data_IF_998597335609
#
_entry.id   IF_998597335609
#
_cell.length_a   1.000
_cell.length_b   1.000
_cell.length_c   1.000
_cell.angle_alpha   90.00
_cell.angle_beta   90.00
_cell.angle_gamma   90.00
#
_symmetry.space_group_name_H-M   'P 1'
#
loop_
_entity.id
_entity.type
_entity.pdbx_description
1 polymer ?
#
# COMPACT_ATOMS: atom_id res chain seq x y z
N UNK A 1 48.24 -22.44 -26.76
CA UNK A 1 47.03 -21.65 -26.53
C UNK A 1 46.51 -22.16 -27.97
N UNK A 2 45.38 -22.41 -27.43
CA UNK A 2 44.43 -22.56 -28.84
C UNK A 2 43.61 -21.71 -29.84
N UNK A 3 43.99 -21.39 -30.89
CA UNK A 3 42.89 -20.60 -31.39
C UNK A 3 41.14 -19.99 -31.65
N UNK A 4 40.63 -21.22 -30.85
CA UNK A 4 39.58 -20.99 -30.06
C UNK A 4 39.32 -20.08 -28.87
N UNK A 5 40.36 -20.45 -28.21
CA UNK A 5 40.58 -19.41 -26.88
C UNK A 5 40.83 -17.84 -27.33
N UNK A 6 41.41 -17.89 -28.54
CA UNK A 6 41.89 -16.29 -28.58
C UNK A 6 40.89 -15.58 -29.23
N UNK A 7 40.25 -16.35 -29.91
CA UNK A 7 38.60 -15.65 -30.61
C UNK A 7 37.58 -15.44 -29.71
N UNK A 8 37.70 -16.18 -28.83
CA UNK A 8 36.42 -16.04 -27.53
C UNK A 8 36.83 -14.95 -26.64
N UNK A 9 38.07 -14.48 -26.28
CA UNK A 9 38.79 -13.54 -25.81
C UNK A 9 38.33 -11.98 -26.27
N UNK A 10 38.28 -12.20 -27.73
CA UNK A 10 38.30 -11.01 -28.33
C UNK A 10 36.82 -10.31 -28.36
N UNK A 11 35.32 -11.46 -28.14
CA UNK A 11 33.98 -11.39 -28.74
C UNK A 11 33.55 -11.05 -27.43
N UNK A 12 34.60 -11.07 -26.19
CA UNK A 12 33.94 -11.04 -25.05
C UNK A 12 34.35 -9.70 -23.93
N UNK A 13 35.76 -9.08 -24.99
CA UNK A 13 36.57 -7.81 -24.36
C UNK A 13 35.68 -7.04 -23.62
N UNK A 14 34.68 -6.17 -23.79
CA UNK A 14 33.78 -5.17 -23.11
C UNK A 14 32.85 -6.20 -22.12
N UNK A 15 33.06 -7.02 -21.71
CA UNK A 15 32.27 -7.51 -20.52
C UNK A 15 33.28 -7.72 -19.44
N UNK A 16 32.24 -6.68 -18.19
CA UNK A 16 32.95 -6.51 -16.97
C UNK A 16 32.18 -7.13 -15.91
N UNK A 17 32.81 -7.42 -14.57
CA UNK A 17 31.47 -8.07 -13.38
C UNK A 17 31.16 -6.50 -13.09
N UNK A 18 31.62 -5.42 -13.31
CA UNK A 18 30.46 -4.27 -12.99
C UNK A 18 30.03 -3.74 -14.06
N UNK A 19 29.91 -4.25 -15.23
CA UNK A 19 28.55 -3.99 -16.01
C UNK A 19 27.66 -5.32 -16.02
N UNK A 20 27.66 -6.90 -15.57
CA UNK A 20 27.53 -7.79 -15.41
C UNK A 20 26.00 -7.18 -14.24
N UNK A 21 26.63 -6.35 -12.76
CA UNK A 21 25.83 -6.11 -11.89
C UNK A 21 25.14 -5.40 -12.38
N UNK A 22 25.65 -3.75 -12.94
CA UNK A 22 24.36 -3.16 -13.65
C UNK A 22 23.43 -3.49 -14.41
N UNK A 23 23.67 -4.48 -14.85
CA UNK A 23 22.62 -5.28 -15.80
C UNK A 23 21.49 -6.11 -15.28
N UNK A 24 21.85 -6.30 -13.96
CA UNK A 24 20.90 -6.91 -12.71
C UNK A 24 19.89 -5.78 -12.22
N UNK A 25 19.92 -4.14 -12.48
CA UNK A 25 19.37 -3.31 -11.53
C UNK A 25 17.81 -2.92 -12.61
N UNK A 26 17.85 -3.09 -14.22
CA UNK A 26 16.80 -3.06 -14.42
C UNK A 26 16.05 -4.47 -14.69
N UNK A 27 16.79 -5.80 -14.19
CA UNK A 27 15.52 -6.33 -14.35
C UNK A 27 14.85 -6.62 -12.88
N UNK A 28 15.93 -5.91 -11.74
CA UNK A 28 15.14 -5.78 -10.44
C UNK A 28 14.01 -4.65 -10.60
N UNK A 29 14.24 -3.45 -11.09
CA UNK A 29 13.21 -2.70 -11.20
C UNK A 29 11.93 -3.16 -12.17
N UNK A 30 12.55 -4.13 -12.95
CA UNK A 30 11.52 -4.69 -13.85
C UNK A 30 10.18 -5.32 -12.39
N UNK A 31 11.16 -6.45 -11.67
CA UNK A 31 10.74 -7.28 -11.11
C UNK A 31 9.35 -6.19 -10.46
N UNK A 32 10.28 -5.13 -9.66
CA UNK A 32 9.52 -4.46 -8.83
C UNK A 32 8.13 -3.87 -9.47
N UNK A 33 8.41 -3.32 -10.75
CA UNK A 33 7.07 -2.95 -11.36
C UNK A 33 6.21 -3.85 -11.39
N UNK A 34 6.30 -5.27 -12.11
CA UNK A 34 5.65 -6.07 -12.11
C UNK A 34 5.11 -6.43 -10.74
N UNK A 35 5.61 -6.33 -9.65
CA UNK A 35 4.69 -6.48 -8.60
C UNK A 35 4.02 -5.51 -7.72
N UNK A 36 4.03 -4.23 -8.05
CA UNK A 36 3.50 -3.15 -8.00
C UNK A 36 2.20 -3.38 -8.76
N UNK A 37 2.37 -3.53 -10.22
CA UNK A 37 1.30 -3.13 -10.80
C UNK A 37 0.13 -4.49 -10.72
N UNK A 38 0.90 -6.01 -10.36
CA UNK A 38 0.57 -7.01 -9.88
C UNK A 38 -0.57 -6.60 -8.42
N UNK A 39 -0.35 -5.81 -8.00
CA UNK A 39 -1.19 -5.20 -6.85
C UNK A 39 -2.08 -4.17 -6.93
N UNK A 40 -1.87 -3.62 -8.09
CA UNK A 40 -3.24 -2.33 -8.52
C UNK A 40 -4.12 -3.55 -8.85
N UNK A 41 -4.15 -4.87 -10.16
CA UNK A 41 -4.72 -5.57 -11.17
C UNK A 41 -5.00 -6.86 -10.44
N UNK A 42 -4.13 -7.80 -9.79
CA UNK A 42 -4.34 -9.11 -9.14
C UNK A 42 -4.42 -9.77 -10.27
N UNK A 43 -3.53 -9.90 -11.42
CA UNK A 43 -3.95 -11.22 -12.10
C UNK A 43 -2.81 -11.48 -11.84
N UNK A 44 -3.17 -13.03 -12.03
CA UNK A 44 -2.30 -14.02 -11.61
C UNK A 44 -1.38 -14.77 -13.05
N UNK A 45 -2.04 -14.39 -13.82
CA UNK A 45 -1.24 -14.59 -15.40
C UNK A 45 -0.36 -13.74 -15.49
N UNK A 46 -0.80 -12.54 -15.26
CA UNK A 46 0.51 -11.18 -15.21
C UNK A 46 1.33 -11.39 -14.37
N UNK A 47 1.41 -11.73 -13.57
CA UNK A 47 2.15 -12.00 -12.48
C UNK A 47 3.44 -13.06 -12.68
N UNK A 48 2.94 -14.14 -13.49
CA UNK A 48 3.78 -15.73 -13.96
C UNK A 48 4.13 -14.70 -14.71
N UNK A 49 3.57 -14.22 -16.29
CA UNK A 49 4.73 -13.60 -17.01
C UNK A 49 5.34 -12.72 -16.61
N UNK A 50 5.61 -11.68 -15.27
CA UNK A 50 6.94 -11.25 -14.67
C UNK A 50 7.52 -12.39 -14.27
N UNK A 51 7.10 -12.99 -13.69
CA UNK A 51 8.52 -14.44 -12.89
C UNK A 51 8.89 -14.50 -14.38
N UNK A 52 8.00 -15.29 -15.28
CA UNK A 52 8.92 -15.81 -16.53
C UNK A 52 10.07 -14.59 -16.95
N UNK A 53 9.82 -13.79 -17.21
CA UNK A 53 10.92 -12.46 -18.18
C UNK A 53 11.73 -12.19 -17.03
N UNK A 54 11.43 -12.26 -15.43
CA UNK A 54 12.57 -11.72 -14.70
C UNK A 54 13.22 -12.40 -14.38
N UNK A 55 13.16 -14.09 -14.17
CA UNK A 55 13.70 -15.44 -14.57
C UNK A 55 14.67 -15.52 -15.66
N UNK A 56 14.39 -14.96 -17.17
CA UNK A 56 14.63 -14.62 -18.29
C UNK A 56 16.06 -13.44 -18.27
N UNK A 57 15.80 -12.42 -18.00
CA UNK A 57 16.37 -11.51 -17.40
C UNK A 57 17.73 -11.72 -16.25
N UNK A 58 17.07 -12.19 -15.01
CA UNK A 58 18.36 -13.22 -14.31
C UNK A 58 19.45 -13.93 -14.96
N UNK A 59 18.21 -14.98 -16.12
CA UNK A 59 19.79 -15.89 -16.69
C UNK A 59 20.57 -15.03 -17.32
N UNK A 60 20.18 -14.36 -18.51
CA UNK A 60 21.06 -12.93 -18.93
C UNK A 60 22.32 -12.21 -17.79
N UNK A 61 22.14 -11.42 -17.10
CA UNK A 61 23.08 -11.52 -15.81
C UNK A 61 23.43 -12.29 -15.38
N UNK A 62 23.26 -13.43 -15.10
CA UNK A 62 24.47 -14.83 -14.72
C UNK A 62 25.56 -14.95 -16.00
N UNK A 63 24.62 -15.55 -17.22
CA UNK A 63 25.63 -15.55 -17.95
C UNK A 63 26.50 -14.56 -18.53
N UNK A 64 26.10 -13.05 -18.09
CA UNK A 64 27.31 -12.26 -18.50
C UNK A 64 28.43 -11.94 -16.96
N UNK A 65 28.21 -12.16 -16.26
CA UNK A 65 28.91 -12.62 -14.86
C UNK A 65 29.71 -13.64 -14.76
N UNK A 66 29.54 -14.77 -15.42
CA UNK A 66 30.05 -16.12 -15.66
C UNK A 66 31.22 -15.72 -16.74
N UNK A 67 30.42 -15.14 -17.83
CA UNK A 67 31.76 -14.83 -19.04
C UNK A 67 32.55 -13.50 -18.34
N UNK A 68 32.41 -12.64 -17.88
CA UNK A 68 32.92 -11.74 -17.24
C UNK A 68 33.96 -12.53 -16.41
N UNK A 69 34.04 -13.24 -15.37
CA UNK A 69 35.07 -13.55 -14.48
C UNK A 69 35.61 -14.78 -14.79
N UNK A 70 35.09 -15.66 -15.81
CA UNK A 70 36.25 -16.64 -16.03
C UNK A 70 36.36 -17.10 -17.63
N UNK A 71 34.92 -16.35 -18.83
CA UNK A 71 35.53 -16.40 -20.12
C UNK A 71 34.50 -17.79 -20.54
N UNK A 72 33.88 -18.59 -19.68
CA UNK A 72 32.96 -19.02 -20.56
C UNK A 72 31.62 -18.96 -20.96
N UNK A 73 31.26 -19.56 -21.81
CA UNK A 73 30.06 -19.32 -22.40
C UNK A 73 29.44 -20.77 -21.97
N UNK A 74 28.22 -20.06 -21.18
CA UNK A 74 27.30 -21.08 -20.99
C UNK A 74 25.79 -20.76 -21.73
N UNK A 75 25.74 -21.27 -23.25
CA UNK A 75 24.61 -21.62 -23.96
C UNK A 75 23.35 -21.52 -23.27
N UNK A 76 23.09 -22.47 -22.02
CA UNK A 76 21.82 -22.54 -21.94
C UNK A 76 20.89 -21.39 -21.19
N UNK A 77 21.89 -20.37 -20.31
CA UNK A 77 21.35 -19.53 -19.90
C UNK A 77 21.36 -17.72 -20.79
N UNK A 78 21.67 -18.08 -22.05
CA UNK A 78 21.35 -17.48 -22.94
C UNK A 78 20.35 -18.16 -23.74
N UNK A 79 19.85 -19.09 -24.05
CA UNK A 79 18.59 -19.77 -24.68
C UNK A 79 17.57 -19.62 -23.72
N UNK A 80 17.57 -20.02 -22.31
CA UNK A 80 16.92 -19.17 -21.22
C UNK A 80 16.41 -17.77 -21.48
N UNK A 81 17.05 -16.73 -21.90
CA UNK A 81 16.80 -15.66 -21.59
C UNK A 81 15.87 -15.47 -22.71
N UNK A 82 16.98 -15.82 -24.61
CA UNK A 82 15.76 -15.94 -25.17
C UNK A 82 14.27 -16.48 -25.52
N UNK A 83 13.93 -17.67 -24.81
CA UNK A 83 12.75 -18.07 -24.47
C UNK A 83 12.04 -17.81 -23.38
N UNK A 84 12.24 -17.57 -22.27
CA UNK A 84 11.69 -16.81 -20.81
C UNK A 84 11.11 -15.32 -21.09
N UNK A 85 11.93 -14.47 -21.56
CA UNK A 85 11.73 -12.97 -21.79
C UNK A 85 10.08 -12.94 -22.92
N UNK A 86 10.18 -13.17 -23.83
CA UNK A 86 9.15 -12.87 -24.69
C UNK A 86 7.85 -13.76 -24.20
N UNK A 87 7.98 -15.01 -23.50
CA UNK A 87 7.02 -15.79 -22.92
C UNK A 87 6.07 -15.12 -22.28
N UNK A 88 7.26 -14.60 -20.94
CA UNK A 88 6.73 -13.87 -20.25
C UNK A 88 6.52 -12.68 -20.55
N UNK A 89 6.58 -11.51 -21.36
CA UNK A 89 6.06 -10.29 -22.64
C UNK A 89 4.25 -10.94 -23.17
N UNK A 90 4.45 -12.28 -23.21
CA UNK A 90 3.14 -12.80 -24.28
C UNK A 90 1.83 -12.90 -22.97
N UNK A 91 2.62 -13.51 -21.93
CA UNK A 91 1.59 -13.63 -20.20
C UNK A 91 0.99 -12.59 -20.41
N UNK A 92 2.17 -11.74 -19.92
CA UNK A 92 1.48 -10.19 -19.74
C UNK A 92 0.55 -9.74 -20.93
N UNK A 93 0.92 -9.32 -21.97
CA UNK A 93 0.10 -8.96 -23.03
C UNK A 93 -1.38 -9.76 -23.12
N UNK A 94 -1.41 -10.94 -22.81
CA UNK A 94 -2.63 -11.85 -22.85
C UNK A 94 -3.33 -11.28 -21.38
N UNK A 95 -2.58 -11.47 -20.91
CA UNK A 95 -3.59 -11.45 -19.27
C UNK A 95 -4.27 -9.57 -19.51
N UNK A 96 -3.58 -8.82 -20.58
CA UNK A 96 -4.27 -7.32 -20.44
C UNK A 96 -5.15 -7.79 -21.32
N UNK A 97 -5.51 -8.07 -22.59
CA UNK A 97 -6.36 -8.28 -23.59
C UNK A 97 -7.34 -9.79 -22.92
N UNK A 98 -7.01 -10.36 -22.04
CA UNK A 98 -8.49 -11.25 -21.13
C UNK A 98 -9.26 -10.20 -20.92
N UNK A 99 -8.02 -9.34 -19.77
CA UNK A 99 -8.95 -8.49 -18.77
C UNK A 99 -9.77 -7.53 -19.64
N UNK A 100 -9.32 -7.13 -20.85
CA UNK A 100 -10.07 -5.98 -21.08
C UNK A 100 -11.44 -6.54 -22.17
N UNK A 101 -11.42 -7.88 -22.66
CA UNK A 101 -12.11 -8.84 -22.93
C UNK A 101 -13.29 -9.44 -22.00
N UNK A 102 -13.02 -9.63 -20.98
CA UNK A 102 -14.15 -9.76 -19.83
C UNK A 102 -14.10 -8.55 -19.29
N UNK A 103 -14.01 -7.85 -19.45
CA UNK A 103 -14.61 -6.48 -18.80
C UNK A 103 -15.96 -6.01 -19.95
N UNK A 104 -15.46 -6.32 -21.17
CA UNK A 104 -16.47 -5.80 -22.31
C UNK A 104 -17.36 -6.60 -22.27
N UNK A 105 -17.18 -8.44 -22.12
CA UNK A 105 -18.42 -9.21 -22.18
C UNK A 105 -19.41 -9.39 -20.47
N UNK A 106 -18.66 -9.03 -19.55
CA UNK A 106 -19.53 -9.27 -18.20
C UNK A 106 -20.47 -7.83 -18.08
N UNK A 107 -20.47 -6.71 -19.06
CA UNK A 107 -21.45 -6.46 -19.16
C UNK A 107 -22.46 -5.60 -18.20
N UNK A 108 -21.45 -4.51 -17.35
CA UNK A 108 -21.75 -4.36 -15.95
C UNK A 108 -22.00 -2.64 -16.42
N UNK A 109 -22.77 -1.82 -17.15
CA UNK A 109 -23.24 -0.94 -17.85
C UNK A 109 -22.22 0.05 -17.45
N UNK A 110 -21.09 0.12 -16.94
CA UNK A 110 -20.44 1.53 -17.30
C UNK A 110 -19.69 1.45 -18.75
N UNK A 111 -19.81 2.45 -19.40
CA UNK A 111 -19.64 2.48 -20.60
C UNK A 111 -17.81 2.50 -20.81
N UNK A 112 -17.45 1.09 -21.25
CA UNK A 112 -15.64 0.63 -21.41
C UNK A 112 -15.09 -0.41 -20.42
N UNK A 113 -14.32 -1.09 -20.83
CA UNK A 113 -13.32 -1.98 -19.98
C UNK A 113 -12.88 -1.15 -18.48
N UNK A 114 -13.11 -1.92 -17.40
CA UNK A 114 -12.44 -1.20 -16.56
C UNK A 114 -11.00 -0.82 -16.43
N UNK A 115 -10.52 -2.62 -16.74
CA UNK A 115 -8.69 -2.46 -16.92
C UNK A 115 -8.38 -1.50 -17.67
N UNK A 116 -9.31 -0.90 -19.46
CA UNK A 116 -8.33 0.07 -19.99
C UNK A 116 -8.80 1.29 -19.31
N UNK A 117 -9.85 1.23 -18.67
CA UNK A 117 -9.51 2.98 -18.02
C UNK A 117 -8.88 3.10 -17.13
N UNK A 118 -8.52 1.91 -16.11
CA UNK A 118 -7.76 2.32 -15.20
C UNK A 118 -6.46 2.69 -15.60
N UNK A 119 -5.92 1.42 -16.84
CA UNK A 119 -4.91 1.79 -17.19
C UNK A 119 -4.85 3.33 -18.38
N UNK A 120 -4.90 3.80 -18.36
CA UNK A 120 -5.22 5.17 -18.98
C UNK A 120 -5.25 5.98 -17.98
N UNK A 121 -6.04 6.04 -16.87
CA UNK A 121 -6.34 6.74 -15.79
C UNK A 121 -4.48 6.91 -15.30
N UNK A 122 -4.21 5.73 -15.23
CA UNK A 122 -2.90 5.53 -14.29
C UNK A 122 -1.82 5.94 -15.48
N UNK A 123 -1.70 5.76 -16.54
CA UNK A 123 -1.01 6.12 -17.62
C UNK A 123 -0.73 7.89 -18.19
N UNK A 124 -1.73 8.27 -17.78
CA UNK A 124 -2.13 10.10 -17.86
C UNK A 124 -2.14 10.65 -16.21
N UNK A 125 -2.00 10.01 -15.01
CA UNK A 125 -1.88 10.67 -14.02
C UNK A 125 -0.44 11.66 -14.07
N UNK A 126 -0.83 12.59 -13.83
CA UNK A 126 0.78 13.43 -13.44
C UNK A 126 1.21 13.45 -11.33
N UNK A 127 2.51 13.27 -11.61
CA UNK A 127 3.06 13.22 -12.44
C UNK A 127 3.66 12.02 -12.62
N UNK A 128 2.95 11.12 -12.54
CA UNK A 128 3.32 9.72 -13.34
C UNK A 128 3.75 9.64 -14.65
N UNK A 129 2.90 10.26 -15.47
CA UNK A 129 2.92 10.37 -17.15
C UNK A 129 3.85 10.74 -17.34
N UNK A 130 4.87 11.66 -16.86
CA UNK A 130 6.38 12.24 -16.77
C UNK A 130 7.31 11.14 -17.17
N UNK A 131 7.09 10.47 -16.04
CA UNK A 131 8.32 9.28 -15.95
C UNK A 131 7.92 7.99 -16.86
N UNK A 132 6.96 7.37 -17.19
CA UNK A 132 6.67 7.02 -18.51
C UNK A 132 6.78 7.05 -19.39
N UNK A 133 6.31 8.68 -19.95
CA UNK A 133 7.31 9.11 -21.15
C UNK A 133 8.54 8.90 -21.03
N UNK A 134 9.57 9.26 -20.10
CA UNK A 134 10.74 9.54 -19.98
C UNK A 134 11.41 8.24 -20.15
N UNK A 135 10.96 7.28 -19.37
CA UNK A 135 11.37 4.99 -19.39
C UNK A 135 10.74 5.00 -20.88
N UNK A 136 9.89 5.22 -21.63
CA UNK A 136 9.29 5.04 -23.13
C UNK A 136 10.29 5.39 -24.24
N UNK A 137 10.68 6.68 -24.11
CA UNK A 137 11.86 7.16 -24.49
C UNK A 137 13.13 6.98 -24.52
N UNK A 138 13.55 6.42 -23.30
CA UNK A 138 14.85 5.63 -23.45
C UNK A 138 14.83 4.38 -23.84
N UNK A 139 14.04 3.35 -23.20
CA UNK A 139 13.75 2.36 -23.91
C UNK A 139 13.90 2.17 -25.54
N UNK A 140 13.16 3.41 -25.91
CA UNK A 140 13.44 3.45 -28.15
C UNK A 140 14.92 3.81 -28.38
N UNK A 141 15.34 4.63 -26.99
CA UNK A 141 16.47 5.01 -27.52
C UNK A 141 18.14 3.91 -27.07
N UNK A 142 17.65 3.26 -26.03
CA UNK A 142 18.60 2.02 -25.93
C UNK A 142 18.44 1.20 -27.27
N UNK A 143 16.87 1.03 -27.89
CA UNK A 143 16.87 0.02 -28.75
C UNK A 143 17.85 0.72 -30.49
N UNK A 144 17.58 1.90 -30.10
CA UNK A 144 18.15 2.92 -31.69
C UNK A 144 19.71 2.86 -31.02
N UNK A 145 20.55 2.63 -29.78
CA UNK A 145 21.71 2.40 -29.23
C UNK A 145 22.66 1.11 -30.12
N UNK A 146 21.96 -0.18 -29.57
CA UNK A 146 22.04 -1.07 -29.56
C UNK A 146 22.01 -1.87 -31.46
N UNK A 147 21.43 -1.02 -32.17
CA UNK A 147 21.64 -1.30 -33.91
C UNK A 147 22.65 -0.10 -33.84
N UNK A 148 23.66 1.23 -33.73
CA UNK A 148 23.86 2.07 -34.32
C UNK A 148 25.14 2.30 -33.63
N UNK A 149 25.90 1.98 -31.87
CA UNK A 149 26.63 1.31 -31.78
C UNK A 149 27.73 0.17 -31.94
N UNK A 150 28.79 0.45 -31.41
CA UNK A 150 29.76 -1.00 -31.89
C UNK A 150 29.77 -1.54 -30.36
N UNK A 151 30.24 -2.85 -30.59
CA UNK A 151 30.13 -3.64 -29.23
C UNK A 151 31.57 -3.22 -28.16
N UNK A 152 31.61 -1.94 -28.29
CA UNK A 152 33.31 -1.27 -27.21
C UNK A 152 32.67 -1.72 -25.66
N UNK A 153 33.10 -1.68 -25.34
CA UNK A 153 33.05 -1.45 -23.37
C UNK A 153 32.73 -0.25 -23.22
N UNK A 154 32.39 0.68 -23.79
CA UNK A 154 31.79 2.48 -23.68
C UNK A 154 30.43 2.27 -24.63
N UNK A 155 30.31 1.49 -25.09
CA UNK A 155 29.02 1.57 -26.31
C UNK A 155 28.14 0.64 -25.27
N UNK A 156 28.35 -0.51 -24.53
CA UNK A 156 27.75 -1.46 -23.72
C UNK A 156 27.20 -0.66 -22.24
N UNK A 157 28.26 -0.18 -21.72
CA UNK A 157 28.02 1.11 -20.69
C UNK A 157 27.33 1.93 -21.22
N UNK A 158 26.82 2.28 -22.07
CA UNK A 158 25.87 3.43 -22.39
C UNK A 158 24.54 3.12 -22.88
N UNK A 159 24.39 1.90 -22.85
CA UNK A 159 23.08 0.65 -23.55
C UNK A 159 22.46 0.74 -21.82
N UNK A 160 23.78 0.34 -21.36
CA UNK A 160 22.88 -0.68 -19.82
C UNK A 160 22.81 0.44 -19.38
N UNK A 161 23.18 1.64 -18.79
CA UNK A 161 22.86 2.70 -17.95
C UNK A 161 21.23 3.33 -18.91
N UNK A 162 21.15 3.42 -19.72
CA UNK A 162 20.06 3.52 -20.66
C UNK A 162 19.07 2.86 -20.09
N UNK A 163 19.16 1.99 -20.53
CA UNK A 163 18.11 0.79 -19.74
C UNK A 163 18.09 1.21 -18.44
N UNK A 164 18.87 0.82 -17.80
CA UNK A 164 18.54 1.26 -16.12
C UNK A 164 17.82 2.41 -15.77
N UNK A 165 18.26 3.55 -16.68
CA UNK A 165 17.57 4.78 -15.95
C UNK A 165 16.28 4.87 -16.94
N UNK A 166 15.82 4.00 -17.61
CA UNK A 166 14.48 3.69 -18.39
C UNK A 166 13.25 2.89 -17.48
N UNK A 167 14.29 1.81 -17.08
CA UNK A 167 13.49 0.82 -16.22
C UNK A 167 13.21 1.76 -14.52
N UNK A 168 14.03 2.55 -14.10
CA UNK A 168 14.00 3.03 -13.02
C UNK A 168 12.49 4.19 -13.15
N UNK A 169 12.74 5.17 -14.10
CA UNK A 169 11.86 6.04 -14.49
C UNK A 169 10.53 5.04 -14.38
N UNK A 170 10.46 4.12 -15.61
CA UNK A 170 8.77 3.52 -15.55
C UNK A 170 8.30 2.97 -14.18
N UNK A 171 9.13 2.53 -13.27
CA UNK A 171 8.80 2.09 -11.49
C UNK A 171 8.76 3.30 -11.10
N UNK A 172 9.23 4.30 -10.69
CA UNK A 172 9.08 5.61 -9.88
C UNK A 172 7.06 5.94 -11.04
N UNK A 173 6.94 6.07 -12.05
CA UNK A 173 5.94 6.11 -12.37
C UNK A 173 4.55 5.15 -12.05
N UNK A 174 5.09 3.89 -11.38
CA UNK A 174 4.09 2.87 -11.02
C UNK A 174 3.61 3.06 -9.73
N UNK A 175 4.85 3.45 -9.09
CA UNK A 175 5.10 4.21 -7.83
C UNK A 175 3.57 5.23 -7.65
N UNK A 176 4.17 6.01 -8.51
CA UNK A 176 3.30 7.33 -8.48
C UNK A 176 1.87 6.85 -8.11
N UNK A 177 2.11 6.67 -9.64
CA UNK A 177 0.06 5.81 -9.35
C UNK A 177 -0.12 5.00 -8.44
N UNK A 178 0.30 4.22 -8.04
CA UNK A 178 0.05 3.02 -6.80
C UNK A 178 -0.15 3.99 -5.36
N UNK A 179 0.32 4.83 -5.15
CA UNK A 179 0.02 5.51 -3.99
C UNK A 179 -0.86 6.76 -4.24
N UNK A 180 -1.38 7.03 -5.66
CA UNK A 180 -1.97 8.37 -6.34
C UNK A 180 -3.11 7.76 -6.26
N UNK A 181 -3.53 6.36 -6.45
CA UNK A 181 -4.90 5.77 -6.55
C UNK A 181 -5.08 5.24 -5.00
N UNK A 182 -6.15 5.84 -4.46
CA UNK A 182 -6.56 5.59 -2.61
C UNK A 182 -8.16 6.21 -3.11
N UNK A 183 -8.53 5.78 -1.94
CA UNK A 183 -10.17 6.38 -1.86
C UNK A 183 -10.58 7.48 -1.11
N UNK A 184 -11.22 8.29 -1.82
CA UNK A 184 -11.39 9.67 -1.32
C UNK A 184 -12.75 9.60 -0.30
N UNK A 185 -12.44 11.03 0.46
CA UNK A 185 -13.66 10.77 1.62
C UNK A 185 -14.79 11.57 0.30
N UNK A 186 -16.25 10.91 1.06
CA UNK A 186 -17.23 11.74 -0.06
C UNK A 186 -17.85 13.02 0.96
N UNK A 187 -18.93 13.30 0.29
CA UNK A 187 -19.36 14.73 1.23
C UNK A 187 -19.61 14.46 2.70
N UNK A 188 -20.24 13.42 2.82
CA UNK A 188 -21.10 13.33 3.93
C UNK A 188 -19.73 13.48 4.98
N UNK A 189 -18.50 12.91 4.73
CA UNK A 189 -17.36 12.16 5.39
C UNK A 189 -16.84 14.39 5.58
N UNK A 190 -16.68 15.23 4.54
CA UNK A 190 -16.37 16.56 4.63
C UNK A 190 -16.72 17.34 5.33
N UNK A 191 -18.54 17.20 5.47
CA UNK A 191 -19.17 18.13 6.13
C UNK A 191 -19.32 17.62 7.86
N UNK A 192 -18.65 16.44 8.04
CA UNK A 192 -18.52 15.97 9.59
C UNK A 192 -16.99 17.05 9.93
N UNK A 193 -16.16 17.56 8.90
CA UNK A 193 -15.04 18.35 9.34
C UNK A 193 -15.97 19.50 9.79
N UNK A 194 -16.56 19.73 9.72
CA UNK A 194 -17.31 21.22 10.44
C UNK A 194 -17.68 21.11 11.55
N UNK A 195 -16.85 21.82 12.50
CA UNK A 195 -17.69 22.17 13.92
C UNK A 195 -19.06 22.51 13.67
N UNK A 196 -19.59 21.94 14.90
CA UNK A 196 -21.07 21.89 15.08
C UNK A 196 -21.14 22.76 16.24
N UNK A 197 -22.63 22.61 17.14
CA UNK A 197 -23.05 22.80 18.67
C UNK A 197 -22.46 21.98 19.48
N UNK A 198 -21.67 21.23 19.37
CA UNK A 198 -21.79 20.05 20.22
C UNK A 198 -19.66 19.29 20.41
N UNK A 199 -19.22 19.66 19.30
CA UNK A 199 -17.62 18.88 18.61
C UNK A 199 -17.14 20.40 17.79
N UNK A 200 -16.02 20.79 18.69
CA UNK A 200 -15.49 21.50 17.77
C UNK A 200 -13.87 20.71 17.08
N UNK A 201 -13.79 20.76 15.61
CA UNK A 201 -12.76 20.22 14.98
C UNK A 201 -11.62 21.36 14.48
N UNK A 202 -10.66 20.67 14.79
CA UNK A 202 -9.53 21.50 14.28
C UNK A 202 -8.65 20.33 13.78
N UNK A 203 -8.09 21.40 12.68
CA UNK A 203 -7.11 20.42 11.11
C UNK A 203 -5.40 21.06 11.82
N UNK A 204 -4.75 20.58 12.00
CA UNK A 204 -3.68 20.43 11.99
C UNK A 204 -2.40 19.70 11.10
N UNK A 205 -1.31 19.62 11.16
CA UNK A 205 -0.55 19.21 9.99
C UNK A 205 -0.34 17.79 9.89
N UNK A 206 -1.38 17.00 11.33
CA UNK A 206 -0.49 15.43 11.35
C UNK A 206 -2.84 15.02 12.00
N UNK A 207 -2.70 15.87 12.37
CA UNK A 207 -4.42 15.40 12.42
C UNK A 207 -5.95 16.47 12.53
N UNK A 208 -6.93 15.92 12.55
CA UNK A 208 -8.41 16.40 12.78
C UNK A 208 -8.45 16.20 14.08
N UNK A 209 -8.45 17.07 14.95
CA UNK A 209 -8.53 17.03 16.50
C UNK A 209 -10.40 17.32 16.90
N UNK A 210 -10.80 16.12 17.13
CA UNK A 210 -12.62 16.07 17.55
C UNK A 210 -12.61 16.60 18.88
N UNK A 211 -12.90 17.85 19.40
CA UNK A 211 -13.00 18.11 21.05
C UNK A 211 -14.50 18.14 21.37
N UNK A 212 -15.23 17.29 22.25
CA UNK A 212 -16.35 16.44 22.36
C UNK A 212 -16.52 17.30 23.57
N UNK A 213 -17.96 17.34 24.41
CA UNK A 213 -18.62 17.91 25.79
C UNK A 213 -17.65 16.59 26.69
N UNK A 214 -17.21 15.24 26.34
CA UNK A 214 -16.09 14.61 27.29
C UNK A 214 -14.50 15.02 27.67
N UNK A 215 -14.36 14.45 29.04
CA UNK A 215 -12.82 15.07 29.00
C UNK A 215 -12.29 14.38 30.02
N UNK A 216 -12.37 12.90 29.95
CA UNK A 216 -12.19 11.31 30.57
C UNK A 216 -11.47 10.68 29.47
N UNK A 217 -11.72 11.06 28.35
CA UNK A 217 -10.81 10.17 27.41
C UNK A 217 -10.55 10.62 26.06
N UNK A 218 -9.37 10.31 25.50
CA UNK A 218 -8.56 10.29 24.34
C UNK A 218 -8.62 8.97 23.36
N UNK A 219 -9.17 9.14 21.75
CA UNK A 219 -8.75 8.00 20.79
C UNK A 219 -7.71 8.65 20.31
N UNK A 220 -6.86 7.74 19.79
CA UNK A 220 -5.89 8.22 18.58
C UNK A 220 -6.26 7.06 17.34
N UNK A 221 -7.05 7.91 16.11
CA UNK A 221 -7.60 6.58 15.31
C UNK A 221 -6.34 6.95 13.84
N UNK A 222 -5.78 5.88 13.30
CA UNK A 222 -5.01 5.19 12.40
C UNK A 222 -6.38 4.99 10.97
N UNK A 223 -6.08 5.81 9.79
CA UNK A 223 -7.03 5.28 8.85
C UNK A 223 -6.56 3.95 8.09
N UNK A 224 -7.10 3.44 7.66
CA UNK A 224 -7.07 1.67 6.70
C UNK A 224 -6.08 2.45 5.27
N UNK A 225 -5.11 1.71 4.98
CA UNK A 225 -4.59 1.83 3.78
C UNK A 225 -5.52 2.47 2.85
N UNK A 226 -4.96 3.50 1.84
CA UNK A 226 -5.14 4.08 0.92
C UNK A 226 -6.30 4.64 1.01
N UNK A 227 -7.29 5.09 2.04
CA UNK A 227 -8.00 5.71 2.41
C UNK A 227 -7.66 7.40 2.53
N UNK A 228 -8.32 7.88 2.43
CA UNK A 228 -8.20 9.39 2.86
C UNK A 228 -8.50 9.33 4.49
N UNK A 229 -7.76 10.28 5.38
CA UNK A 229 -8.16 10.49 6.62
C UNK A 229 -9.58 10.99 7.18
N UNK A 230 -10.16 11.98 6.68
CA UNK A 230 -11.19 12.42 6.48
C UNK A 230 -12.46 11.48 6.02
N UNK A 231 -12.07 10.20 5.57
CA UNK A 231 -13.49 9.21 5.32
C UNK A 231 -14.01 9.01 7.24
N UNK A 232 -13.13 9.08 8.11
CA UNK A 232 -13.50 8.74 9.37
C UNK A 232 -14.23 10.08 10.22
N UNK A 233 -14.11 11.06 9.42
CA UNK A 233 -14.68 12.09 9.97
C UNK A 233 -15.96 11.86 10.82
N UNK A 234 -17.31 11.57 9.94
CA UNK A 234 -18.17 11.35 10.79
C UNK A 234 -18.18 9.89 12.03
N UNK A 235 -17.17 9.42 11.82
CA UNK A 235 -17.34 8.30 13.41
C UNK A 235 -16.47 8.80 14.16
N UNK A 236 -15.54 9.91 14.16
CA UNK A 236 -14.66 10.66 14.66
C UNK A 236 -15.85 11.75 15.59
N UNK A 237 -17.25 12.75 14.87
CA UNK A 237 -17.84 13.09 15.37
C UNK A 237 -18.82 12.19 16.17
N UNK A 238 -18.92 11.53 15.70
CA UNK A 238 -20.29 10.85 16.85
C UNK A 238 -19.73 10.13 18.17
N UNK A 239 -18.04 10.33 18.26
CA UNK A 239 -17.28 9.48 19.26
C UNK A 239 -17.18 10.53 20.33
N UNK A 240 -16.95 11.53 19.63
CA UNK A 240 -16.34 12.97 20.52
C UNK A 240 -18.33 13.45 20.55
N UNK A 241 -19.15 13.65 20.45
CA UNK A 241 -20.62 13.41 20.07
C UNK A 241 -20.82 12.76 21.93
N UNK A 242 -20.20 11.77 21.76
CA UNK A 242 -20.51 10.91 22.87
C UNK A 242 -19.37 10.82 24.38
N UNK A 243 -18.74 11.63 23.98
CA UNK A 243 -18.09 11.83 24.99
C UNK A 243 -16.68 11.38 25.11
N UNK A 244 -15.89 10.57 23.63
CA UNK A 244 -14.46 10.61 23.76
C UNK A 244 -13.73 11.31 22.62
N UNK A 245 -12.74 12.05 23.01
CA UNK A 245 -12.18 13.20 22.33
C UNK A 245 -11.55 12.40 21.41
N UNK A 246 -11.29 12.73 20.21
CA UNK A 246 -10.78 11.93 19.24
C UNK A 246 -9.94 12.41 17.86
N UNK A 247 -8.55 12.09 18.17
CA UNK A 247 -7.59 12.39 16.78
C UNK A 247 -7.54 11.03 15.61
N UNK A 248 -7.71 12.36 14.65
CA UNK A 248 -7.80 11.82 13.02
C UNK A 248 -6.67 11.65 12.46
N UNK A 249 -5.25 11.08 12.46
CA UNK A 249 -4.13 11.03 12.01
C UNK A 249 -4.46 11.39 10.59
N UNK A 250 -3.78 12.11 9.78
CA UNK A 250 -3.13 12.06 8.53
C UNK A 250 -1.83 11.63 8.09
N UNK A 251 -1.90 10.36 7.75
CA UNK A 251 -1.13 9.45 7.64
C UNK A 251 -0.15 9.97 5.72
N UNK A 252 0.93 9.78 6.32
CA UNK A 252 2.05 10.06 4.70
C UNK A 252 1.19 8.94 3.69
N UNK A 253 1.20 9.48 2.02
CA UNK A 253 0.75 8.99 1.38
C UNK A 253 -0.35 7.81 1.75
N UNK A 254 -1.57 8.09 2.88
CA UNK A 254 -2.71 7.18 3.35
C UNK A 254 -2.16 6.29 3.78
N UNK A 255 -1.13 6.33 4.18
CA UNK A 255 -0.75 4.26 4.64
C UNK A 255 0.08 4.73 6.10
N UNK A 256 -0.46 3.81 7.20
CA UNK A 256 -0.27 4.12 8.45
C UNK A 256 1.17 3.40 9.27
N UNK A 257 1.52 2.64 8.17
CA UNK A 257 3.02 1.99 8.21
C UNK A 257 4.23 2.92 7.93
N UNK A 258 4.16 3.89 7.01
CA UNK A 258 5.19 5.23 7.30
C UNK A 258 5.15 6.13 8.36
N UNK A 259 4.40 6.10 9.02
CA UNK A 259 4.48 6.98 10.43
C UNK A 259 3.58 6.46 11.82
N UNK A 260 4.10 5.29 12.15
CA UNK A 260 3.81 4.21 12.94
C UNK A 260 3.78 4.71 14.43
N UNK A 261 5.08 5.72 15.08
CA UNK A 261 4.73 6.35 16.56
C UNK A 261 3.86 7.96 16.54
N UNK A 262 3.35 8.27 15.28
CA UNK A 262 2.26 9.33 15.40
C UNK A 262 1.75 9.69 16.31
N UNK A 263 0.86 8.48 16.92
CA UNK A 263 -0.03 8.16 17.85
C UNK A 263 0.67 8.67 19.67
N UNK A 264 1.80 8.22 19.60
CA UNK A 264 2.79 8.55 20.91
C UNK A 264 3.23 10.68 20.49
N UNK A 265 3.51 10.98 19.15
CA UNK A 265 3.93 12.25 18.69
C UNK A 265 2.73 13.09 19.35
N UNK A 266 1.44 12.82 19.02
CA UNK A 266 0.32 13.22 19.24
C UNK A 266 -0.50 13.03 20.84
N UNK A 267 0.09 11.98 21.36
CA UNK A 267 -0.22 12.31 22.69
C UNK A 267 0.79 13.34 23.20
N UNK A 268 1.87 13.05 23.33
CA UNK A 268 2.94 13.71 23.83
C UNK A 268 2.39 15.41 23.60
N UNK A 269 2.19 16.04 22.24
CA UNK A 269 1.77 17.20 21.99
C UNK A 269 0.50 17.93 23.12
N UNK A 270 -0.76 16.53 22.92
CA UNK A 270 -1.72 17.48 23.88
C UNK A 270 -1.58 17.08 25.06
N UNK A 271 -0.83 16.05 25.92
CA UNK A 271 -0.38 16.29 27.11
C UNK A 271 0.07 17.23 27.64
N UNK A 272 1.72 18.01 26.83
CA UNK A 272 2.24 18.89 27.01
C UNK A 272 1.58 20.43 26.83
N UNK A 273 1.89 21.59 27.65
CA UNK A 273 1.32 22.91 27.62
C UNK A 273 1.30 23.73 26.43
N UNK A 274 2.05 23.33 25.33
CA UNK A 274 1.82 24.31 23.66
C UNK A 274 0.59 23.58 23.00
N UNK A 275 0.09 22.89 23.00
CA UNK A 275 -1.01 21.90 22.26
C UNK A 275 -2.47 23.34 22.02
N UNK A 276 -2.46 24.56 21.23
CA UNK A 276 -3.36 25.60 21.58
C UNK A 276 -4.76 25.07 21.02
N UNK A 277 -5.03 23.78 20.56
CA UNK A 277 -6.00 22.91 20.55
C UNK A 277 -7.12 22.45 20.96
N UNK A 278 -6.04 21.90 22.40
CA UNK A 278 -6.08 21.29 23.68
C UNK A 278 -6.60 22.07 24.74
N UNK A 279 -7.90 22.92 24.82
CA UNK A 279 -8.28 23.33 26.27
C UNK A 279 -7.46 23.03 27.05
N UNK A 280 -7.37 24.45 28.24
CA UNK A 280 -6.89 24.09 29.66
C UNK A 280 -7.12 22.78 30.01
N UNK A 281 -8.41 22.32 30.05
CA UNK A 281 -9.22 20.68 30.66
C UNK A 281 -8.77 19.66 29.91
N UNK A 282 -7.76 19.79 29.22
CA UNK A 282 -7.25 18.02 28.26
C UNK A 282 -6.73 17.30 28.96
N UNK A 283 -6.71 17.23 30.39
CA UNK A 283 -6.26 16.24 31.00
C UNK A 283 -6.76 14.92 31.15
N UNK A 284 -6.42 14.18 30.04
CA UNK A 284 -7.37 12.56 29.73
C UNK A 284 -6.77 11.93 30.57
N UNK A 285 -7.85 11.21 31.63
CA UNK A 285 -7.21 10.08 32.30
C UNK A 285 -7.34 9.24 31.76
N UNK A 286 -7.58 8.50 30.28
CA UNK A 286 -7.16 7.40 29.42
C UNK A 286 -7.31 7.69 28.31
N UNK A 287 -6.44 6.63 27.67
CA UNK A 287 -5.89 7.30 26.06
C UNK A 287 -6.28 5.77 25.49
N UNK A 288 -6.66 5.88 24.38
CA UNK A 288 -6.94 4.75 23.51
C UNK A 288 -6.77 4.73 22.26
N UNK A 289 -6.06 3.36 21.11
CA UNK A 289 -5.88 3.34 19.91
C UNK A 289 -6.80 3.12 19.25
N UNK A 290 -6.88 3.34 18.15
CA UNK A 290 -8.42 2.60 17.20
C UNK A 290 -8.20 2.76 16.11
N UNK A 291 -7.70 1.44 15.10
CA UNK A 291 -7.53 1.62 13.87
C UNK A 291 -8.57 0.63 12.90
N UNK A 292 -8.78 1.50 11.51
CA UNK A 292 -9.12 0.59 11.22
C UNK A 292 -8.21 -0.39 10.06
N UNK A 293 -8.67 -1.60 9.36
CA UNK A 293 -8.12 -2.38 8.56
C UNK A 293 -6.41 -2.42 8.84
N UNK A 294 -5.21 -1.78 8.12
CA UNK A 294 -3.93 -1.78 8.14
C UNK A 294 -3.33 -0.58 9.13
N UNK A 295 -4.79 0.49 9.80
CA UNK A 295 -4.28 0.77 10.84
C UNK A 295 -4.14 0.37 12.22
N UNK A 296 -4.97 -0.59 12.28
CA UNK A 296 -5.52 -1.32 13.50
C UNK A 296 -4.05 -2.39 13.35
N UNK A 297 -3.93 -2.94 12.54
CA UNK A 297 -2.23 -3.35 12.29
C UNK A 297 -1.17 -2.38 12.45
N UNK A 298 -1.11 -1.68 12.26
CA UNK A 298 0.06 -0.89 12.75
C UNK A 298 -0.11 -0.49 14.03
N UNK A 299 -1.34 -0.06 14.17
CA UNK A 299 -1.48 0.23 16.12
C UNK A 299 -1.24 -0.68 17.29
N UNK A 300 -1.32 -1.58 16.55
CA UNK A 300 -1.14 -3.04 17.62
C UNK A 300 0.35 -3.37 17.62
N UNK A 301 1.30 -2.99 16.77
CA UNK A 301 2.93 -2.73 16.65
C UNK A 301 3.20 -1.33 17.74
N UNK A 302 2.83 -0.83 17.91
CA UNK A 302 2.72 0.73 18.63
C UNK A 302 2.55 0.40 20.41
N UNK A 303 1.84 -0.41 20.62
CA UNK A 303 0.70 -0.84 21.62
C UNK A 303 1.70 -2.07 22.29
N UNK A 304 2.26 -2.53 20.94
CA UNK A 304 3.32 -3.87 21.82
C UNK A 304 4.49 -3.48 22.24
N UNK A 305 5.15 -2.06 22.14
CA UNK A 305 6.18 -1.56 21.83
C UNK A 305 6.61 -0.80 23.49
N UNK A 306 7.39 -1.16 24.06
CA UNK A 306 8.19 -1.18 25.23
C UNK A 306 8.46 0.20 25.27
N UNK A 307 8.81 1.29 24.23
CA UNK A 307 8.94 2.43 23.88
C UNK A 307 7.91 3.15 24.29
N UNK A 308 6.85 3.04 23.76
CA UNK A 308 5.63 3.74 23.11
C UNK A 308 4.87 4.34 25.01
N UNK A 309 3.98 5.10 25.16
CA UNK A 309 3.16 4.76 25.75
C UNK A 309 2.40 4.27 26.74
N UNK A 310 1.96 4.11 27.30
CA UNK A 310 1.28 3.38 28.30
C UNK A 310 0.12 3.55 28.11
N UNK A 311 -1.00 2.70 26.85
CA UNK A 311 -2.27 2.58 26.26
C UNK A 311 -2.98 2.00 26.61
N UNK A 312 -4.43 2.68 26.97
CA UNK A 312 -5.47 1.86 28.12
C UNK A 312 -5.90 0.62 27.68
N UNK A 313 -6.24 0.84 26.04
CA UNK A 313 -6.54 -0.12 25.40
C UNK A 313 -6.57 0.18 24.02
N UNK A 314 -7.33 -0.78 23.05
CA UNK A 314 -6.83 -0.56 21.77
C UNK A 314 -8.40 -1.13 21.07
N UNK A 315 -8.63 -0.26 19.99
CA UNK A 315 -10.02 -0.73 18.98
C UNK A 315 -9.67 -1.19 17.72
N UNK A 316 -10.10 -2.63 16.89
CA UNK A 316 -9.93 -3.13 15.65
C UNK A 316 -10.89 -3.12 15.37
N UNK A 317 -11.25 -2.15 14.22
CA UNK A 317 -12.09 -2.35 13.48
C UNK A 317 -11.57 -2.36 11.99
N UNK A 318 -12.63 -3.47 11.48
CA UNK A 318 -11.86 -4.93 10.46
C UNK A 318 -10.50 -5.13 10.63
N UNK A 319 -9.97 -5.63 11.34
CA UNK A 319 -8.69 -5.38 11.82
C UNK A 319 -8.15 -6.38 12.94
N UNK A 320 -6.45 -7.06 12.75
CA UNK A 320 -6.25 -8.00 13.81
C UNK A 320 -4.69 -7.29 14.56
N UNK A 321 -4.17 -7.86 15.63
CA UNK A 321 -3.08 -7.95 15.54
C UNK A 321 -2.01 -8.57 14.54
N UNK A 322 -1.05 -7.44 14.69
CA UNK A 322 0.16 -8.28 14.45
C UNK A 322 1.11 -8.87 15.02
N UNK A 323 1.04 -8.43 16.09
CA UNK A 323 2.18 -9.10 17.10
C UNK A 323 0.79 -9.31 18.40
N UNK A 324 1.84 -9.80 20.16
CA UNK A 324 1.04 -9.97 21.08
C UNK A 324 1.24 -8.73 21.77
N UNK A 325 -0.50 -8.35 22.22
CA UNK A 325 -0.60 -7.14 22.73
C UNK A 325 -1.10 -7.45 24.05
N UNK A 326 -1.32 -6.76 25.18
CA UNK A 326 -1.71 -6.96 26.95
C UNK A 326 -2.36 -6.46 27.15
N UNK A 327 -2.81 -4.68 26.13
CA UNK A 327 -3.85 -3.77 26.57
C UNK A 327 -5.00 -4.48 26.19
N UNK A 328 -5.96 -4.17 27.00
CA UNK A 328 -7.54 -4.80 26.78
C UNK A 328 -8.02 -4.31 25.07
N UNK A 329 -8.51 -5.23 24.34
CA UNK A 329 -8.63 -4.82 23.32
C UNK A 329 -10.50 -4.86 22.51
N UNK A 330 -11.08 -4.15 21.45
CA UNK A 330 -12.16 -4.94 21.43
C UNK A 330 -11.88 -4.76 19.75
N UNK A 331 -12.90 -5.62 19.03
CA UNK A 331 -12.60 -5.93 17.83
C UNK A 331 -13.95 -5.78 17.32
N UNK A 332 -14.03 -5.52 16.40
CA UNK A 332 -15.30 -4.92 15.93
C UNK A 332 -15.28 -5.13 14.14
N UNK A 333 -16.14 -5.82 13.62
CA UNK A 333 -16.37 -5.93 11.75
C UNK A 333 -17.64 -6.43 11.30
N UNK A 334 -17.77 -6.34 10.08
CA UNK A 334 -19.41 -6.48 10.01
C UNK A 334 -19.38 -8.21 9.05
N UNK A 335 -20.28 -8.52 9.07
CA UNK A 335 -20.56 -10.43 8.53
C UNK A 335 -20.11 -10.48 6.86
N UNK A 336 -20.82 -9.36 6.24
CA UNK A 336 -20.29 -9.17 4.90
C UNK A 336 -18.86 -8.75 4.55
N UNK A 337 -17.81 -8.08 5.71
CA UNK A 337 -16.84 -7.60 5.35
C UNK A 337 -15.69 -9.16 4.42
N UNK A 338 -15.33 -9.06 3.10
CA UNK A 338 -15.07 -9.59 2.21
C UNK A 338 -12.94 -9.28 2.22
N UNK A 339 -13.07 -7.90 2.97
CA UNK A 339 -11.12 -7.29 3.08
C UNK A 339 -10.55 -8.08 3.80
N UNK A 340 -11.02 -8.07 5.13
CA UNK A 340 -10.63 -8.65 6.62
C UNK A 340 -10.24 -10.05 5.90
N UNK A 341 -8.90 -10.29 6.40
CA UNK A 341 -8.10 -11.77 5.91
C UNK A 341 -8.97 -12.92 7.07
N UNK A 342 -10.11 -13.40 6.80
CA UNK A 342 -10.36 -14.65 8.16
C UNK A 342 -8.89 -15.44 8.29
N UNK A 343 -7.86 -15.56 7.43
CA UNK A 343 -7.11 -16.84 7.76
C UNK A 343 -5.77 -15.53 8.42
N UNK A 344 -5.64 -14.13 8.53
CA UNK A 344 -4.33 -13.74 9.49
C UNK A 344 -5.18 -13.32 10.79
N UNK A 345 -6.44 -13.21 10.60
CA UNK A 345 -7.93 -12.60 12.04
C UNK A 345 -7.52 -14.34 12.81
N UNK A 346 -7.58 -15.42 12.13
CA UNK A 346 -7.90 -16.65 12.69
C UNK A 346 -6.67 -17.48 13.48
N UNK A 347 -5.47 -16.58 12.45
CA UNK A 347 -3.94 -16.75 13.10
C UNK A 347 -3.45 -15.83 14.48
N UNK A 348 -3.83 -14.53 14.77
CA UNK A 348 -3.94 -13.98 16.02
C UNK A 348 -4.14 -14.53 16.84
N UNK A 349 -5.28 -15.19 16.85
CA UNK A 349 -6.31 -16.18 18.08
C UNK A 349 -5.45 -17.10 18.34
N UNK A 350 -5.10 -18.41 17.33
CA UNK A 350 -3.98 -19.16 17.72
C UNK A 350 -2.57 -18.89 17.74
N UNK A 351 -2.28 -17.76 17.84
CA UNK A 351 -0.55 -17.54 18.26
C UNK A 351 -0.85 -16.85 19.28
N UNK A 352 -2.02 -16.48 20.41
CA UNK A 352 -1.92 -15.65 21.27
C UNK A 352 -1.65 -14.69 21.53
N UNK A 353 -2.44 -13.78 20.09
CA UNK A 353 -1.69 -12.02 19.72
C UNK A 353 -3.14 -10.97 20.67
N UNK A 354 -4.25 -11.89 21.00
CA UNK A 354 -5.28 -11.12 21.36
C UNK A 354 -4.98 -11.31 22.85
N UNK A 355 -5.64 -9.90 23.54
CA UNK A 355 -4.89 -10.05 25.23
C UNK A 355 -5.95 -11.02 25.79
N UNK A 356 -5.72 -11.38 27.35
CA UNK A 356 -7.00 -11.68 28.17
C UNK A 356 -8.04 -11.43 28.07
N UNK A 357 -8.38 -9.90 28.13
CA UNK A 357 -9.38 -8.38 28.32
C UNK A 357 -9.63 -8.86 26.88
N UNK A 358 -9.96 -9.29 26.03
CA UNK A 358 -10.63 -9.16 24.58
C UNK A 358 -12.12 -9.23 23.96
N UNK A 359 -12.72 -8.42 23.72
CA UNK A 359 -14.17 -7.98 23.34
C UNK A 359 -13.73 -8.55 21.82
N UNK A 360 -15.31 -8.81 21.41
CA UNK A 360 -15.39 -9.20 19.85
C UNK A 360 -16.66 -8.77 19.82
N UNK A 361 -17.29 -7.53 18.63
CA UNK A 361 -18.67 -7.67 17.78
C UNK A 361 -18.31 -7.43 16.54
N UNK A 362 -20.06 -8.04 16.22
CA UNK A 362 -20.19 -8.33 14.88
C UNK A 362 -21.20 -7.56 14.46
N UNK A 363 -20.84 -7.06 13.38
CA UNK A 363 -21.99 -5.95 13.19
C UNK A 363 -22.75 -6.79 12.03
N UNK A 364 -23.81 -6.83 11.88
CA UNK A 364 -24.90 -7.69 11.28
C UNK A 364 -25.06 -6.65 9.49
N UNK A 365 -24.44 -7.20 8.69
CA UNK A 365 -25.08 -6.65 7.71
C UNK A 365 -23.86 -5.53 7.54
N UNK A 366 -23.34 -5.11 8.17
CA UNK A 366 -22.33 -3.95 8.12
C UNK A 366 -20.87 -5.09 6.83
N UNK A 367 -20.06 -4.22 6.02
CA UNK A 367 -19.05 -4.31 5.14
C UNK A 367 -17.66 -3.85 6.30
N UNK A 368 -16.55 -4.03 4.86
CA UNK A 368 -14.94 -3.53 5.55
C UNK A 368 -15.26 -1.88 5.00
N UNK A 369 -15.89 -1.62 4.13
CA UNK A 369 -15.61 -0.43 3.67
C UNK A 369 -16.42 0.84 4.30
N UNK A 370 -17.40 0.95 5.09
CA UNK A 370 -18.66 1.14 5.85
C UNK A 370 -17.95 1.51 7.44
N UNK A 371 -16.53 1.69 7.42
CA UNK A 371 -16.36 1.93 8.88
C UNK A 371 -16.04 3.34 8.85
N UNK A 372 -15.54 3.82 7.22
CA UNK A 372 -15.03 5.08 7.03
C UNK A 372 -16.45 5.83 6.02
N UNK A 373 -16.12 6.91 4.83
CA UNK A 373 -17.18 7.63 3.98
C UNK A 373 -16.32 7.66 2.87
N UNK A 374 -16.23 6.52 2.42
CA UNK A 374 -15.43 6.86 1.26
C UNK A 374 -16.22 5.85 -0.01
N UNK A 375 -17.44 5.47 0.03
CA UNK A 375 -17.84 4.35 -0.91
C UNK A 375 -17.48 3.25 -0.99
N UNK A 376 -17.69 2.49 -2.27
CA UNK A 376 -17.32 1.10 -2.25
C UNK A 376 -15.85 0.73 -2.29
N UNK A 377 -15.43 -0.22 -1.62
CA UNK A 377 -14.35 -1.09 -2.11
C UNK A 377 -13.87 -1.98 -2.40
N UNK A 378 -12.77 -2.30 -3.41
CA UNK A 378 -12.59 -3.13 -3.92
C UNK A 378 -12.50 -4.47 -3.52
N UNK A 379 -13.24 -5.19 -3.95
CA UNK A 379 -13.24 -7.01 -3.61
C UNK A 379 -13.61 -6.94 -1.77
N UNK A 380 -14.66 -6.08 -1.57
CA UNK A 380 -15.38 -5.66 -0.57
C UNK A 380 -16.86 -6.34 -0.48
N UNK A 381 -17.74 -7.32 0.09
CA UNK A 381 -18.91 -7.32 0.40
C UNK A 381 -19.68 -6.80 0.08
N UNK A 382 -21.32 -6.52 -0.54
CA UNK A 382 -22.23 -6.10 -0.50
C UNK A 382 -22.76 -5.62 1.10
N UNK A 383 -23.18 -4.33 1.58
CA UNK A 383 -23.48 -4.13 3.10
C UNK A 383 -24.95 -3.97 2.51
N UNK A 384 -25.86 -5.07 4.09
CA UNK A 384 -27.52 -4.67 4.06
C UNK A 384 -27.87 -3.55 5.05
N UNK A 385 -27.32 -2.56 5.50
CA UNK A 385 -26.90 -1.76 6.48
C UNK A 385 -26.35 -0.92 5.55
N UNK A 386 -26.79 0.96 5.95
CA UNK A 386 -25.65 1.68 5.54
C UNK A 386 -24.32 2.33 6.24
N UNK A 387 -23.51 3.15 5.36
CA UNK A 387 -22.27 3.41 6.37
C UNK A 387 -22.91 4.50 7.56
N UNK A 388 -23.96 4.90 7.68
CA UNK A 388 -24.36 6.17 9.14
C UNK A 388 -24.58 4.54 9.99
N UNK A 389 -25.69 3.76 9.65
CA UNK A 389 -26.00 2.84 10.83
C UNK A 389 -24.98 1.63 10.88
N UNK A 390 -23.84 1.92 10.13
CA UNK A 390 -22.61 0.83 10.93
C UNK A 390 -21.85 1.59 11.85
N UNK A 391 -21.59 3.22 11.32
CA UNK A 391 -20.78 3.91 12.18
C UNK A 391 -21.51 4.22 13.38
N UNK A 392 -22.60 4.62 13.54
CA UNK A 392 -23.61 4.62 14.35
C UNK A 392 -23.31 3.63 15.76
N UNK A 393 -23.52 2.32 14.99
CA UNK A 393 -23.17 0.98 15.98
C UNK A 393 -22.18 0.69 16.51
N UNK A 394 -20.78 1.20 15.58
CA UNK A 394 -19.59 1.03 15.77
C UNK A 394 -19.07 2.34 16.88
N UNK A 395 -19.59 3.60 16.84
CA UNK A 395 -19.43 4.51 18.03
C UNK A 395 -20.28 4.16 19.23
N UNK A 396 -21.34 3.59 19.59
CA UNK A 396 -22.20 3.34 20.64
C UNK A 396 -21.39 2.29 21.24
N UNK A 397 -21.03 1.09 20.71
CA UNK A 397 -20.02 0.08 20.80
C UNK A 397 -18.50 0.61 21.53
N UNK A 398 -18.22 0.99 20.80
CA UNK A 398 -17.02 1.87 21.37
C UNK A 398 -16.41 2.49 22.67
N UNK A 399 -17.98 3.53 22.83
CA UNK A 399 -18.44 4.35 23.81
C UNK A 399 -18.49 3.29 24.97
N UNK A 400 -19.29 2.74 24.89
CA UNK A 400 -19.99 1.07 25.98
C UNK A 400 -18.80 0.72 26.33
N UNK A 401 -17.09 0.20 25.56
CA UNK A 401 -16.56 -0.58 25.93
C UNK A 401 -15.56 0.33 26.97
N UNK A 402 -15.23 1.52 26.57
CA UNK A 402 -14.37 2.87 26.87
C UNK A 402 -14.87 2.75 28.72
N UNK A 403 -16.23 2.97 29.09
CA UNK A 403 -17.23 3.43 29.98
C UNK A 403 -16.66 2.20 30.65
N UNK A 404 -16.74 0.72 30.55
CA UNK A 404 -16.41 -0.34 31.06
C UNK A 404 -15.16 -0.52 31.60
N UNK A 405 -14.12 -0.24 30.94
CA UNK A 405 -12.64 -0.15 30.91
C UNK A 405 -12.19 0.47 32.56
#
# INVERSE_FOLDING_TARGET
>A
MNRAETDNTKKYEGFTVGLALLDALPVLFFLFTGVVIYMLWGSRLFLAGVAAATIGGASKVLWKLIVAANGKDVEGLTKAFRVLMPAGFTMMLLSLVTGIVSDLISGDGSSGSRTLNGLLQGITMMPAAVFFAAGICGLCLMGWLGRHMDNSARSNWIEEMTNCLSQLAILIGVIIVYFGLYYHADTVALDALTSNGSVTVTETEQMYFFDGPGRDAALVFYPGAKVESEAYAPLMQMLAEGGVDCCLCSMPLNFALFDKGLADEIRAEIEGDDAPYAGPDNDYKKWYLCGHSLGGVTESVLAASDKSYAWDGIVFLASYPAVGIKIPALSIYGTEDKVLDPGSYNKAGTKGYWPENFTEKVISGGNHAQFGSYGAQKGDGQASITAAEQQMQTSEEIIRWIENQ
#
